data_IF_826396128585
#
_entry.id   IF_826396128585
#
_cell.length_a   1.000
_cell.length_b   1.000
_cell.length_c   1.000
_cell.angle_alpha   90.00
_cell.angle_beta   90.00
_cell.angle_gamma   90.00
#
_symmetry.space_group_name_H-M   'P 1'
#
loop_
_entity.id
_entity.type
_entity.pdbx_description
1 polymer ?
#
# COMPACT_ATOMS: atom_id res chain seq x y z
N UNK A 1 6.47 18.66 47.93
CA UNK A 1 6.37 19.77 46.85
C UNK A 1 7.13 19.02 45.67
N UNK A 2 6.56 18.64 44.89
CA UNK A 2 7.56 17.92 43.82
C UNK A 2 6.98 18.76 42.37
N UNK A 3 8.28 19.21 41.92
CA UNK A 3 8.59 20.13 40.55
C UNK A 3 7.96 19.65 39.39
N UNK A 4 7.19 20.24 38.66
CA UNK A 4 6.69 20.36 37.70
C UNK A 4 7.66 19.91 36.51
N UNK A 5 7.01 18.77 35.86
CA UNK A 5 7.65 18.16 34.36
C UNK A 5 7.74 19.52 33.10
N UNK A 6 8.97 20.04 32.61
CA UNK A 6 9.11 20.19 31.29
C UNK A 6 9.45 18.96 30.44
N UNK A 7 8.02 19.56 29.45
CA UNK A 7 8.04 18.90 27.89
C UNK A 7 9.72 19.15 27.05
N UNK A 8 9.96 18.15 26.83
CA UNK A 8 11.18 18.47 26.09
C UNK A 8 10.37 18.30 24.42
N UNK A 9 10.10 19.68 23.69
CA UNK A 9 10.31 19.94 22.73
C UNK A 9 11.42 19.38 21.60
N UNK A 10 11.02 18.03 21.04
CA UNK A 10 12.20 18.10 20.28
C UNK A 10 11.51 18.27 18.52
N UNK A 11 12.75 18.65 17.84
CA UNK A 11 12.60 19.18 16.29
C UNK A 11 12.01 18.03 15.47
N UNK A 12 11.11 18.50 14.79
CA UNK A 12 10.91 17.71 13.71
C UNK A 12 11.59 17.44 12.90
N UNK A 13 11.84 16.28 12.53
CA UNK A 13 13.06 15.82 11.22
C UNK A 13 11.78 16.36 9.66
N UNK A 14 10.45 16.81 9.70
CA UNK A 14 9.63 16.17 9.24
C UNK A 14 9.91 16.95 7.91
N UNK A 15 10.45 18.18 8.12
CA UNK A 15 10.82 19.22 7.10
C UNK A 15 11.80 18.77 5.81
N UNK A 16 12.98 17.89 5.89
CA UNK A 16 13.78 17.47 4.86
C UNK A 16 12.89 16.73 3.38
N UNK A 17 11.65 16.02 4.11
CA UNK A 17 11.35 14.78 3.30
C UNK A 17 10.27 15.73 2.21
N UNK A 18 9.48 16.37 3.18
CA UNK A 18 8.68 17.28 2.18
C UNK A 18 9.30 17.81 0.85
N UNK A 19 10.26 18.39 1.37
CA UNK A 19 11.17 19.12 0.17
C UNK A 19 11.80 18.43 -0.78
N UNK A 20 11.79 17.02 -0.37
CA UNK A 20 12.75 16.21 -1.51
C UNK A 20 11.36 15.76 -2.37
N UNK A 21 10.41 15.12 -1.67
CA UNK A 21 9.65 14.79 -2.53
C UNK A 21 8.62 16.03 -3.75
N UNK A 22 8.46 17.43 -3.32
CA UNK A 22 8.19 18.55 -3.74
C UNK A 22 9.17 18.95 -4.61
N UNK A 23 10.69 18.73 -4.42
CA UNK A 23 11.61 18.97 -5.62
C UNK A 23 11.90 18.17 -6.72
N UNK A 24 11.50 16.77 -6.59
CA UNK A 24 10.93 15.71 -7.47
C UNK A 24 9.87 16.25 -8.41
N UNK A 25 8.90 16.60 -7.75
CA UNK A 25 7.66 17.27 -8.41
C UNK A 25 7.86 18.30 -9.26
N UNK A 26 8.70 18.95 -8.65
CA UNK A 26 8.78 20.44 -9.13
C UNK A 26 9.79 20.36 -10.44
N UNK A 27 10.68 19.21 -10.30
CA UNK A 27 11.55 19.49 -11.11
C UNK A 27 10.64 18.75 -12.53
N UNK A 28 10.34 17.87 -12.86
CA UNK A 28 9.25 17.39 -13.41
C UNK A 28 8.41 18.14 -14.41
N UNK A 29 8.38 19.19 -13.74
CA UNK A 29 7.26 20.37 -14.10
C UNK A 29 8.04 21.63 -15.21
N UNK A 30 9.55 21.43 -15.28
CA UNK A 30 10.18 22.04 -16.29
C UNK A 30 10.61 21.76 -17.34
N UNK A 31 9.87 20.76 -17.48
CA UNK A 31 10.91 20.76 -18.95
C UNK A 31 9.66 21.54 -20.20
N UNK A 32 10.59 22.30 -20.70
CA UNK A 32 10.14 22.88 -21.77
C UNK A 32 9.12 22.45 -22.91
N UNK A 33 7.92 22.72 -22.94
CA UNK A 33 7.02 22.46 -23.66
C UNK A 33 6.72 22.48 -25.25
N UNK A 34 7.48 21.15 -25.99
CA UNK A 34 7.22 20.94 -27.09
C UNK A 34 5.64 20.66 -27.25
N UNK A 35 4.76 21.17 -28.08
CA UNK A 35 3.36 21.75 -28.27
C UNK A 35 3.18 19.71 -29.05
N UNK A 36 3.50 18.57 -28.17
CA UNK A 36 2.49 17.81 -28.38
C UNK A 36 1.17 17.78 -27.75
N UNK A 37 -0.14 17.18 -28.79
CA UNK A 37 -1.08 17.40 -28.05
C UNK A 37 -1.15 16.24 -26.68
N UNK A 38 -1.13 16.81 -25.30
CA UNK A 38 -0.95 16.12 -24.14
C UNK A 38 -2.08 15.16 -23.89
N UNK A 39 -1.50 14.29 -24.21
CA UNK A 39 -1.35 12.74 -23.66
C UNK A 39 -1.32 12.69 -22.29
N UNK A 40 -2.91 12.60 -21.35
CA UNK A 40 -2.99 12.51 -20.22
C UNK A 40 -1.96 11.49 -19.87
N UNK A 41 -1.26 11.83 -18.75
CA UNK A 41 -0.33 10.57 -18.00
C UNK A 41 -1.28 10.13 -16.74
N UNK A 42 -0.60 8.56 -16.71
CA UNK A 42 -1.20 7.65 -15.45
C UNK A 42 -1.36 8.55 -13.87
N UNK A 43 0.02 9.55 -14.00
CA UNK A 43 -0.12 10.27 -13.16
C UNK A 43 -0.12 11.68 -12.53
N UNK A 44 -1.35 12.30 -13.84
CA UNK A 44 -2.52 13.32 -13.79
C UNK A 44 -3.16 13.07 -12.65
N UNK A 45 -3.24 14.32 -11.75
CA UNK A 45 -3.99 14.03 -10.51
C UNK A 45 -5.73 15.05 -11.12
N UNK A 46 -6.40 14.50 -10.61
CA UNK A 46 -7.61 14.94 -10.83
C UNK A 46 -8.38 16.52 -10.51
N UNK A 47 -8.50 17.13 -10.77
CA UNK A 47 -9.04 18.26 -11.37
C UNK A 47 -10.26 18.74 -11.84
N UNK A 48 -11.02 17.93 -12.34
CA UNK A 48 -12.04 18.00 -12.92
C UNK A 48 -13.48 16.14 -12.94
N UNK A 49 -14.57 17.02 -12.61
CA UNK A 49 -15.76 15.39 -12.54
C UNK A 49 -15.56 14.77 -13.92
N UNK A 50 -15.98 13.63 -13.77
CA UNK A 50 -15.80 12.72 -15.27
C UNK A 50 -17.61 12.93 -15.71
N UNK A 51 -17.24 12.74 -17.29
CA UNK A 51 -18.42 13.08 -17.79
C UNK A 51 -18.94 11.93 -18.15
N UNK A 52 -18.72 10.61 -18.13
CA UNK A 52 -19.14 9.48 -18.44
C UNK A 52 -18.93 8.45 -17.62
N UNK A 53 -19.56 6.79 -18.15
CA UNK A 53 -18.68 5.59 -17.20
C UNK A 53 -17.19 5.70 -17.24
N UNK A 54 -16.68 5.30 -16.39
CA UNK A 54 -15.51 4.33 -16.51
C UNK A 54 -15.50 3.25 -16.84
N UNK A 55 -14.42 2.79 -17.74
CA UNK A 55 -14.16 1.30 -18.11
C UNK A 55 -12.83 0.70 -17.27
N UNK A 56 -13.33 -0.42 -16.56
CA UNK A 56 -12.29 -1.13 -15.91
C UNK A 56 -11.82 -2.72 -16.88
N UNK A 57 -10.60 -2.80 -16.85
CA UNK A 57 -10.35 -3.85 -17.94
C UNK A 57 -8.97 -4.50 -17.23
N UNK A 58 -8.39 -5.66 -17.82
CA UNK A 58 -7.97 -6.07 -16.78
C UNK A 58 -6.55 -6.44 -17.67
N UNK A 59 -5.03 -7.07 -17.73
CA UNK A 59 -3.85 -7.04 -18.24
C UNK A 59 -3.18 -7.78 -17.74
N UNK A 60 -1.85 -8.08 -17.76
CA UNK A 60 -0.71 -9.33 -17.46
C UNK A 60 -0.13 -8.49 -17.15
N UNK A 61 0.63 -8.51 -15.73
CA UNK A 61 1.86 -8.51 -15.24
C UNK A 61 3.00 -9.04 -14.92
N UNK A 62 4.44 -9.06 -14.10
CA UNK A 62 4.95 -9.99 -13.09
C UNK A 62 3.99 -10.08 -11.74
N UNK A 63 3.06 -9.10 -11.09
CA UNK A 63 2.19 -9.81 -10.05
C UNK A 63 0.80 -10.75 -10.84
N UNK A 64 1.05 -10.93 -12.00
CA UNK A 64 -0.60 -11.90 -12.18
C UNK A 64 -0.84 -11.22 -13.33
N UNK A 65 -2.14 -11.39 -13.35
CA UNK A 65 -3.49 -10.55 -14.65
C UNK A 65 -3.85 -9.22 -12.92
N UNK A 66 -4.19 -7.97 -13.15
CA UNK A 66 -4.18 -7.39 -12.42
C UNK A 66 -5.29 -5.68 -13.30
N UNK A 67 -6.09 -5.14 -12.22
CA UNK A 67 -6.90 -4.12 -13.24
C UNK A 67 -6.16 -3.39 -13.75
N UNK A 68 -6.93 -2.42 -14.79
CA UNK A 68 -6.26 -1.17 -15.67
C UNK A 68 -7.33 -0.63 -15.99
N UNK A 69 -7.24 1.03 -16.06
CA UNK A 69 -8.45 1.68 -16.74
C UNK A 69 -8.78 1.17 -17.88
N UNK A 70 -9.56 1.09 -18.57
CA UNK A 70 -10.19 0.30 -20.12
C UNK A 70 -10.33 0.85 -21.05
N UNK A 71 -10.54 2.42 -20.82
CA UNK A 71 -10.91 2.90 -22.15
C UNK A 71 -10.48 5.14 -21.45
N UNK A 72 -10.40 5.50 -22.66
CA UNK A 72 -10.57 6.83 -21.95
C UNK A 72 -9.21 7.69 -22.44
N UNK A 73 -8.68 8.77 -21.32
CA UNK A 73 -7.43 9.45 -21.21
C UNK A 73 -6.58 8.59 -20.73
N UNK A 74 -6.74 7.64 -19.57
CA UNK A 74 -5.80 6.98 -18.73
C UNK A 74 -6.27 5.64 -18.82
N UNK A 75 -6.60 4.88 -20.22
CA UNK A 75 -6.42 3.80 -20.84
C UNK A 75 -4.88 3.10 -20.20
N UNK A 76 -5.30 2.14 -19.46
CA UNK A 76 -4.10 1.26 -19.54
C UNK A 76 -3.25 1.10 -18.06
N UNK A 77 -3.85 3.12 -17.67
CA UNK A 77 -3.01 2.73 -16.46
C UNK A 77 -3.53 1.93 -15.47
N UNK A 78 -2.35 1.29 -14.71
CA UNK A 78 -2.61 0.37 -13.10
C UNK A 78 -3.90 1.14 -12.38
N UNK A 79 -4.28 0.04 -11.64
CA UNK A 79 -5.21 0.00 -10.36
C UNK A 79 -5.28 -0.49 -9.44
N UNK A 80 -4.86 0.36 -8.30
CA UNK A 80 -4.70 0.22 -7.11
C UNK A 80 -6.21 -0.01 -6.17
N UNK A 81 -6.16 -1.21 -4.58
CA UNK A 81 -6.51 -0.84 -3.52
C UNK A 81 -5.42 0.08 -2.36
N UNK A 82 -6.58 0.23 -1.19
CA UNK A 82 -5.49 0.69 0.16
C UNK A 82 -6.29 -0.20 1.04
N UNK A 83 -5.43 -1.34 1.68
CA UNK A 83 -6.14 -1.65 2.74
C UNK A 83 -6.78 -1.48 3.71
N UNK A 84 -6.41 -0.31 4.17
CA UNK A 84 -7.26 0.74 5.49
C UNK A 84 -8.93 1.15 4.83
N UNK A 85 -8.85 1.45 3.31
CA UNK A 85 -10.18 1.84 3.27
C UNK A 85 -11.73 0.63 3.29
N UNK A 86 -11.05 -0.63 3.54
CA UNK A 86 -12.01 -1.58 4.17
C UNK A 86 -12.68 -1.04 5.62
N UNK A 87 -12.04 -0.46 6.35
CA UNK A 87 -12.72 -0.23 7.58
C UNK A 87 -13.51 1.27 7.10
N UNK A 88 -12.90 1.65 6.34
CA UNK A 88 -14.01 2.87 6.42
C UNK A 88 -14.65 3.15 5.06
N UNK A 89 -14.67 2.40 4.27
CA UNK A 89 -15.69 2.39 2.86
C UNK A 89 -16.81 2.20 3.37
N UNK A 90 -16.98 0.38 4.48
CA UNK A 90 -18.08 -0.01 4.48
C UNK A 90 -18.99 0.58 5.34
N UNK A 91 -18.04 1.48 6.20
CA UNK A 91 -19.10 2.45 7.12
C UNK A 91 -19.82 3.69 6.25
N UNK A 92 -19.41 3.95 4.92
CA UNK A 92 -20.41 5.21 4.25
C UNK A 92 -19.44 6.59 4.50
N UNK A 93 -18.87 6.77 4.98
CA UNK A 93 -18.17 8.08 5.61
C UNK A 93 -16.97 8.64 5.44
N UNK A 94 -16.00 7.88 5.17
CA UNK A 94 -14.35 8.12 5.42
C UNK A 94 -13.56 7.26 4.61
N UNK A 95 -12.87 7.77 3.42
CA UNK A 95 -11.94 6.84 3.33
C UNK A 95 -10.34 7.64 3.80
N UNK A 96 -9.80 6.31 3.96
CA UNK A 96 -8.40 6.35 4.58
C UNK A 96 -7.58 7.35 3.30
N UNK A 97 -7.41 7.04 2.14
CA UNK A 97 -7.04 8.14 1.20
C UNK A 97 -8.29 8.87 0.74
N UNK A 98 -7.95 10.37 1.37
CA UNK A 98 -8.95 11.33 1.56
C UNK A 98 -8.21 12.57 1.04
N UNK A 99 -8.39 13.78 1.35
CA UNK A 99 -8.14 15.13 0.65
C UNK A 99 -7.26 15.14 2.10
N UNK A 100 -7.80 15.04 3.39
CA UNK A 100 -7.20 15.77 4.44
C UNK A 100 -5.72 15.62 4.43
N UNK A 101 -5.20 16.64 4.93
CA UNK A 101 -3.83 17.26 4.93
C UNK A 101 -3.12 15.28 6.10
N UNK A 102 -1.99 14.95 4.92
CA UNK A 102 -1.28 13.68 5.34
C UNK A 102 0.13 14.40 5.90
N UNK A 103 0.84 13.24 6.58
CA UNK A 103 2.11 14.02 6.90
C UNK A 103 2.95 14.96 6.15
N UNK A 104 2.28 15.41 4.56
CA UNK A 104 3.65 15.62 3.64
C UNK A 104 2.49 16.85 3.22
N UNK A 105 1.39 17.11 3.70
CA UNK A 105 0.70 18.16 3.27
C UNK A 105 0.11 18.12 1.82
N UNK A 106 0.06 16.91 1.07
CA UNK A 106 -0.42 16.37 -0.39
C UNK A 106 -1.39 15.66 -0.10
N UNK A 107 -2.79 16.10 -1.17
CA UNK A 107 -4.13 15.17 -0.72
C UNK A 107 -3.79 13.89 -1.63
N UNK A 108 -4.44 13.00 -0.59
CA UNK A 108 -4.08 11.49 -1.26
C UNK A 108 -4.76 11.16 -2.18
N UNK A 109 -6.03 11.62 -2.28
CA UNK A 109 -6.86 10.93 -3.66
C UNK A 109 -7.35 11.67 -4.45
N UNK A 110 -6.48 13.25 -4.76
CA UNK A 110 -6.66 14.03 -6.09
C UNK A 110 -5.46 14.02 -6.41
N UNK A 111 -4.01 13.96 -5.87
CA UNK A 111 -2.50 14.03 -6.20
C UNK A 111 -1.90 12.72 -6.50
N UNK A 112 -1.72 12.12 -5.26
CA UNK A 112 -0.53 11.03 -4.76
C UNK A 112 -1.49 9.46 -5.47
N UNK A 113 -2.64 9.10 -4.98
CA UNK A 113 -3.45 8.51 -5.19
C UNK A 113 -4.83 8.71 -6.22
N UNK A 114 -4.79 9.03 -7.06
CA UNK A 114 -5.88 9.85 -7.95
C UNK A 114 -7.00 8.75 -7.94
N UNK A 115 -8.15 9.01 -7.28
CA UNK A 115 -9.59 8.15 -7.49
C UNK A 115 -9.95 7.95 -8.71
N UNK A 116 -10.45 6.59 -9.21
CA UNK A 116 -11.10 6.24 -10.32
C UNK A 116 -12.24 6.37 -10.03
N UNK A 117 -12.37 7.82 -10.57
CA UNK A 117 -14.11 8.34 -11.20
C UNK A 117 -14.93 7.81 -11.49
N UNK A 118 -16.44 7.67 -11.70
CA UNK A 118 -17.82 7.28 -13.16
C UNK A 118 -18.60 8.37 -13.03
N UNK A 119 -19.13 8.68 -13.77
CA UNK A 119 -20.36 9.50 -14.16
C UNK A 119 -21.14 8.29 -14.52
N UNK A 120 -22.06 7.56 -14.17
CA UNK A 120 -23.12 6.24 -13.88
C UNK A 120 -22.23 4.74 -13.33
N UNK A 121 -22.57 4.10 -14.01
CA UNK A 121 -22.13 2.65 -13.85
C UNK A 121 -20.87 2.42 -14.57
N UNK A 122 -20.09 1.50 -14.14
CA UNK A 122 -18.60 1.31 -14.72
C UNK A 122 -18.63 0.76 -15.45
N UNK A 123 -18.19 0.30 -16.84
CA UNK A 123 -18.23 -0.61 -17.31
C UNK A 123 -17.52 -1.87 -17.36
N UNK A 124 -17.70 -3.01 -17.35
CA UNK A 124 -16.88 -4.04 -17.42
C UNK A 124 -15.92 -4.32 -19.16
N UNK A 125 -14.73 -4.19 -18.58
CA UNK A 125 -13.94 -4.13 -20.43
C UNK A 125 -13.57 -6.08 -20.30
N UNK A 126 -12.43 -6.60 -21.40
CA UNK A 126 -12.03 -8.04 -20.90
C UNK A 126 -11.81 -8.04 -19.81
N UNK A 127 -11.95 -8.94 -19.34
CA UNK A 127 -10.89 -10.25 -18.09
C UNK A 127 -11.72 -9.45 -17.20
N UNK A 128 -12.84 -8.91 -16.86
CA UNK A 128 -13.31 -8.35 -15.59
C UNK A 128 -14.72 -9.01 -15.56
N UNK A 129 -14.52 -9.41 -13.76
CA UNK A 129 -16.21 -9.82 -13.35
C UNK A 129 -17.07 -8.62 -12.84
N UNK A 130 -18.06 -8.56 -14.01
CA UNK A 130 -18.97 -7.70 -13.61
C UNK A 130 -19.76 -7.51 -12.42
N UNK A 131 -19.46 -9.01 -11.68
CA UNK A 131 -20.27 -8.63 -10.74
C UNK A 131 -19.79 -8.25 -9.01
N UNK A 132 -18.86 -8.20 -9.24
CA UNK A 132 -17.31 -7.17 -8.68
C UNK A 132 -17.26 -5.39 -8.72
N UNK A 133 -18.03 -5.18 -10.28
CA UNK A 133 -18.05 -3.70 -10.31
C UNK A 133 -19.32 -3.18 -9.33
N UNK A 134 -19.08 -1.47 -8.63
CA UNK A 134 -19.20 -1.20 -8.11
C UNK A 134 -19.14 0.30 -7.83
N UNK A 135 -20.08 1.14 -6.66
CA UNK A 135 -19.27 2.70 -6.60
C UNK A 135 -19.51 3.48 -5.39
N UNK A 136 -19.14 3.44 -4.81
CA UNK A 136 -19.40 4.69 -3.76
C UNK A 136 -19.13 5.97 -3.66
N UNK A 137 -20.20 6.40 -2.96
CA UNK A 137 -20.13 8.21 -3.25
C UNK A 137 -18.90 8.74 -2.39
N UNK A 138 -18.74 9.85 -3.01
CA UNK A 138 -17.49 10.47 -2.52
C UNK A 138 -18.35 12.12 -2.53
N UNK A 139 -17.88 13.17 -1.38
CA UNK A 139 -18.34 14.69 -1.24
C UNK A 139 -16.88 15.29 -0.27
N UNK A 140 -15.61 14.49 -0.42
CA UNK A 140 -14.71 14.97 -0.05
C UNK A 140 -13.53 15.71 -1.20
N UNK A 141 -13.40 15.69 -1.98
CA UNK A 141 -13.13 15.71 -3.22
C UNK A 141 -13.14 17.21 -3.58
N UNK A 142 -12.25 18.06 -3.56
CA UNK A 142 -11.84 19.36 -3.49
C UNK A 142 -12.58 19.92 -4.65
N UNK A 143 -13.78 20.79 -5.21
CA UNK A 143 -13.96 21.68 -6.16
C UNK A 143 -15.06 20.71 -7.19
N UNK A 144 -15.36 19.28 -6.53
CA UNK A 144 -15.92 18.43 -7.73
C UNK A 144 -17.15 17.99 -7.10
N UNK A 145 -17.79 18.85 -5.99
CA UNK A 145 -19.13 18.19 -5.51
C UNK A 145 -18.88 16.77 -4.71
N UNK A 146 -20.59 16.21 -4.70
CA UNK A 146 -20.77 14.97 -4.97
C UNK A 146 -20.34 13.91 -6.68
N UNK A 147 -19.39 13.02 -6.10
CA UNK A 147 -18.83 12.41 -7.37
C UNK A 147 -19.34 10.69 -7.12
N UNK A 148 -19.27 10.04 -7.84
CA UNK A 148 -19.40 8.79 -7.78
C UNK A 148 -18.11 8.03 -7.68
N UNK A 149 -16.96 7.54 -7.12
CA UNK A 149 -15.53 6.62 -6.93
C UNK A 149 -15.84 4.69 -7.65
N UNK A 150 -15.06 4.44 -8.37
CA UNK A 150 -15.43 3.15 -8.73
C UNK A 150 -14.93 2.13 -7.74
N UNK A 151 -15.96 1.04 -7.53
CA UNK A 151 -15.01 -0.01 -6.37
C UNK A 151 -15.01 -1.16 -7.14
N UNK A 152 -13.90 -2.09 -6.68
CA UNK A 152 -13.95 -3.51 -7.15
C UNK A 152 -14.15 -4.43 -5.69
N UNK A 153 -14.95 -5.38 -5.87
CA UNK A 153 -15.23 -6.24 -4.75
C UNK A 153 -15.66 -5.46 -3.52
N UNK A 154 -16.25 -4.04 -3.84
CA UNK A 154 -16.68 -3.23 -2.81
C UNK A 154 -15.09 -2.07 -2.06
N UNK A 155 -14.13 -2.63 -2.37
CA UNK A 155 -12.99 -1.55 -2.51
C UNK A 155 -12.43 -0.53 -3.25
N UNK A 156 -12.52 0.64 -3.25
CA UNK A 156 -12.31 1.99 -3.95
C UNK A 156 -11.20 1.46 -4.79
N UNK A 157 -11.09 2.29 -5.84
CA UNK A 157 -9.98 1.57 -6.90
C UNK A 157 -9.19 3.59 -7.14
N UNK A 158 -7.65 3.25 -7.42
CA UNK A 158 -7.13 4.21 -7.76
C UNK A 158 -5.92 4.30 -8.54
N UNK A 159 -5.40 5.02 -9.07
CA UNK A 159 -4.36 5.32 -9.87
C UNK A 159 -3.44 5.39 -9.23
N UNK A 160 -2.05 5.70 -9.53
CA UNK A 160 -0.68 5.71 -8.59
C UNK A 160 0.16 7.38 -9.67
N UNK A 161 0.44 8.32 -8.73
CA UNK A 161 0.88 9.41 -8.74
C UNK A 161 2.52 9.25 -9.53
N UNK A 162 3.15 8.34 -9.46
CA UNK A 162 4.41 7.54 -10.57
C UNK A 162 4.33 7.00 -11.16
N UNK A 163 2.83 6.17 -11.70
CA UNK A 163 2.78 5.78 -12.99
C UNK A 163 2.56 6.60 -14.14
N UNK A 164 4.25 7.23 -15.03
CA UNK A 164 3.36 7.53 -15.70
C UNK A 164 3.23 7.26 -17.12
N UNK A 165 3.00 5.79 -17.43
CA UNK A 165 2.63 5.51 -18.77
C UNK A 165 2.14 4.50 -18.01
N UNK A 166 1.17 3.78 -19.12
CA UNK A 166 0.01 2.52 -19.22
C UNK A 166 1.12 1.46 -19.03
N UNK A 167 0.42 0.66 -17.75
CA UNK A 167 1.44 -0.82 -17.55
C UNK A 167 2.47 -0.52 -16.84
N UNK A 168 2.58 0.67 -16.48
CA UNK A 168 3.78 0.63 -14.83
C UNK A 168 2.91 0.59 -13.39
N UNK A 169 3.69 0.27 -12.65
CA UNK A 169 3.02 -0.93 -11.43
C UNK A 169 3.81 -0.35 -10.26
N UNK A 170 4.11 1.16 -10.28
CA UNK A 170 4.87 1.91 -9.15
C UNK A 170 4.84 1.29 -7.74
N UNK A 171 3.34 1.81 -7.71
CA UNK A 171 2.55 1.62 -6.43
C UNK A 171 2.70 0.25 -5.86
N UNK A 172 2.97 -0.71 -6.81
CA UNK A 172 2.51 -2.18 -6.43
C UNK A 172 3.36 -2.54 -4.89
N UNK A 173 2.63 -3.44 -4.06
CA UNK A 173 2.92 -3.84 -2.44
C UNK A 173 3.49 -2.53 -1.68
N UNK A 174 2.83 -1.14 -2.13
CA UNK A 174 3.69 -0.15 -1.23
C UNK A 174 3.05 -0.29 -0.15
N UNK A 175 3.77 -0.46 1.24
CA UNK A 175 3.71 0.02 2.45
C UNK A 175 3.49 1.66 2.57
N UNK A 176 2.39 1.86 2.70
CA UNK A 176 2.47 3.92 2.76
C UNK A 176 2.49 4.07 4.27
N UNK A 177 3.55 4.49 4.96
CA UNK A 177 3.83 5.07 6.13
C UNK A 177 3.20 6.87 6.08
N UNK A 178 2.72 7.18 5.05
CA UNK A 178 2.65 8.57 5.63
C UNK A 178 1.07 9.14 5.40
N UNK A 179 0.14 8.68 4.54
CA UNK A 179 -1.07 8.01 5.25
C UNK A 179 -1.88 8.21 6.09
N UNK A 180 -2.68 8.65 6.36
CA UNK A 180 -3.44 8.48 7.95
C UNK A 180 -5.14 7.93 7.31
N UNK A 181 -5.35 7.00 7.89
CA UNK A 181 -4.38 5.68 8.87
C UNK A 181 -3.65 5.21 7.56
N UNK A 182 -2.49 4.53 8.21
CA UNK A 182 -1.33 3.87 7.12
C UNK A 182 -2.32 2.76 6.54
N UNK A 183 -1.75 2.59 5.66
CA UNK A 183 -2.34 0.77 4.83
C UNK A 183 -0.98 0.11 3.53
N UNK A 184 -1.39 -0.39 3.30
CA UNK A 184 -1.03 -1.23 2.20
C UNK A 184 -1.80 -1.16 0.69
N UNK A 185 -0.99 -0.54 -0.23
CA UNK A 185 -1.27 -0.11 -1.43
C UNK A 185 -0.66 -1.87 -2.32
N UNK A 186 -1.82 -2.29 -2.74
CA UNK A 186 -1.99 -3.64 -3.98
C UNK A 186 -2.51 -2.74 -5.29
N UNK A 187 -1.70 -3.99 -6.41
CA UNK A 187 -3.14 -3.91 -7.53
C UNK A 187 -3.48 -5.37 -6.92
N UNK A 188 -4.58 -4.83 -8.21
CA UNK A 188 -6.10 -5.55 -8.06
C UNK A 188 -6.22 -7.28 -8.55
N UNK A 189 -6.20 -8.66 -8.48
CA UNK A 189 -6.61 -9.33 -8.88
C UNK A 189 -8.04 -9.02 -9.54
N UNK A 190 -8.55 -9.51 -10.50
CA UNK A 190 -9.70 -8.93 -11.63
C UNK A 190 -10.48 -9.94 -11.50
N UNK A 191 -9.79 -11.14 -10.79
CA UNK A 191 -11.22 -12.95 -10.59
C UNK A 191 -11.13 -13.03 -9.58
N UNK A 192 -10.87 -12.50 -8.14
CA UNK A 192 -11.34 -12.00 -6.87
C UNK A 192 -11.84 -10.71 -5.94
N UNK A 193 -11.24 -9.85 -6.89
CA UNK A 193 -11.03 -8.25 -5.77
C UNK A 193 -9.88 -8.39 -4.99
N UNK A 194 -9.06 -9.40 -5.18
CA UNK A 194 -8.03 -9.51 -3.93
C UNK A 194 -6.90 -8.51 -4.52
N UNK A 195 -6.00 -8.55 -3.22
CA UNK A 195 -4.22 -7.84 -3.42
C UNK A 195 -4.27 -9.19 -4.84
N UNK A 196 -3.06 -8.20 -5.59
CA UNK A 196 -2.16 -9.08 -6.79
C UNK A 196 -0.69 -8.78 -6.12
N UNK A 197 -0.11 -9.48 -5.48
CA UNK A 197 1.17 -8.82 -5.10
C UNK A 197 2.27 -9.73 -5.50
N UNK A 198 2.11 -10.58 -6.67
CA UNK A 198 3.33 -11.63 -7.11
C UNK A 198 3.60 -12.42 -5.80
N UNK A 199 4.94 -13.47 -6.60
CA UNK A 199 5.75 -14.09 -5.40
C UNK A 199 7.00 -13.57 -4.42
N UNK A 200 5.91 -13.72 -3.17
CA UNK A 200 6.80 -12.67 -2.14
C UNK A 200 8.06 -13.60 -2.06
N UNK A 201 9.23 -12.66 -1.79
CA UNK A 201 10.42 -13.32 -1.30
C UNK A 201 10.54 -13.04 0.05
N UNK A 202 11.14 -13.60 0.90
CA UNK A 202 11.66 -13.85 2.25
C UNK A 202 13.26 -14.00 2.37
N UNK A 203 13.50 -13.01 2.82
CA UNK A 203 15.40 -12.64 3.35
C UNK A 203 15.51 -12.34 4.34
N UNK A 204 16.65 -12.29 4.66
CA UNK A 204 17.54 -11.43 6.50
C UNK A 204 17.43 -10.58 6.47
N UNK A 205 17.53 -9.65 7.33
CA UNK A 205 17.73 -8.34 7.18
C UNK A 205 18.40 -8.25 8.77
N UNK A 206 19.44 -7.59 8.47
CA UNK A 206 20.23 -6.99 10.30
C UNK A 206 20.12 -5.03 10.42
N UNK A 207 19.64 -5.43 11.45
CA UNK A 207 18.87 -3.82 11.94
C UNK A 207 19.13 -3.69 13.57
N UNK A 208 19.40 -2.42 14.17
CA UNK A 208 19.34 -2.20 15.47
C UNK A 208 17.69 -2.64 16.20
N UNK A 209 17.80 -3.05 17.09
CA UNK A 209 16.86 -3.58 18.10
C UNK A 209 16.31 -2.29 18.49
N UNK A 210 14.73 -1.70 17.74
CA UNK A 210 14.59 -0.60 19.20
C UNK A 210 15.06 0.87 18.29
N UNK A 211 15.38 0.60 17.37
CA UNK A 211 16.27 1.74 16.55
C UNK A 211 17.79 2.49 16.81
N UNK A 212 17.84 1.84 17.92
CA UNK A 212 18.77 1.96 18.87
C UNK A 212 20.22 0.94 19.69
N UNK A 213 19.62 -0.31 20.17
CA UNK A 213 19.76 -1.36 20.76
C UNK A 213 21.13 -2.12 19.32
N UNK A 214 21.40 -3.31 20.03
CA UNK A 214 22.39 -4.02 19.30
C UNK A 214 21.63 -4.45 18.18
N UNK A 215 22.72 -4.74 16.62
CA UNK A 215 22.22 -5.27 15.67
C UNK A 215 21.88 -6.64 15.98
N UNK A 216 20.95 -6.84 15.03
CA UNK A 216 19.94 -8.51 15.34
C UNK A 216 19.47 -8.63 13.92
N UNK A 217 20.40 -9.84 13.54
CA UNK A 217 19.89 -10.49 12.00
C UNK A 217 18.83 -11.20 12.60
N UNK A 218 17.29 -10.96 11.46
CA UNK A 218 16.21 -11.29 11.34
C UNK A 218 15.41 -11.97 10.34
N UNK A 219 14.80 -12.49 10.46
CA UNK A 219 13.83 -12.88 8.54
C UNK A 219 12.93 -11.72 8.43
N UNK A 220 13.20 -11.58 7.22
CA UNK A 220 12.70 -10.23 6.60
C UNK A 220 11.80 -10.45 5.41
N UNK A 221 11.02 -9.83 5.12
CA UNK A 221 10.32 -9.61 3.53
C UNK A 221 10.88 -8.48 2.95
N UNK A 222 10.83 -9.33 1.59
CA UNK A 222 11.56 -8.11 0.42
C UNK A 222 10.33 -8.08 -0.30
N UNK A 223 10.29 -6.32 -0.08
CA UNK A 223 9.02 -5.47 -0.73
C UNK A 223 8.95 -5.92 -2.33
N UNK A 224 8.83 -6.66 -3.19
CA UNK A 224 8.62 -6.55 -4.38
C UNK A 224 7.75 -5.66 -4.98
N UNK A 225 8.09 -4.83 -5.24
CA UNK A 225 7.65 -3.10 -5.65
C UNK A 225 8.40 -2.86 -6.67
N UNK A 226 7.93 -1.82 -7.71
CA UNK A 226 8.85 -1.38 -8.66
C UNK A 226 9.02 -0.11 -8.24
N UNK A 227 8.86 0.58 -7.16
CA UNK A 227 9.41 1.57 -6.40
C UNK A 227 10.40 2.63 -6.79
N UNK A 228 10.79 3.35 -7.41
CA UNK A 228 11.52 4.14 -8.17
C UNK A 228 12.79 4.29 -6.83
N UNK A 229 11.88 4.87 -5.66
CA UNK A 229 13.06 5.67 -4.67
C UNK A 229 13.08 4.73 -3.73
N UNK A 230 13.07 3.44 -3.53
CA UNK A 230 13.02 2.14 -2.61
C UNK A 230 12.88 1.11 -3.11
N UNK A 231 13.81 0.67 -4.19
CA UNK A 231 13.58 -0.91 -5.22
C UNK A 231 13.76 -1.87 -3.77
N UNK A 232 13.26 -2.88 -3.93
CA UNK A 232 13.53 -3.95 -3.38
C UNK A 232 13.98 -3.87 -1.97
N UNK A 233 13.20 -3.00 -1.01
CA UNK A 233 13.60 -2.35 0.81
C UNK A 233 12.90 -3.62 1.38
N UNK A 234 13.90 -4.10 2.49
CA UNK A 234 13.42 -5.44 2.92
C UNK A 234 13.16 -4.89 4.20
N UNK A 235 12.28 -5.57 4.98
CA UNK A 235 11.49 -4.78 6.30
C UNK A 235 11.33 -6.06 7.51
N UNK A 236 11.97 -5.77 7.95
CA UNK A 236 11.88 -7.28 9.73
C UNK A 236 10.60 -8.18 9.43
N UNK A 237 10.19 -9.13 9.35
CA UNK A 237 9.25 -9.88 10.26
C UNK A 237 8.64 -10.42 11.18
N UNK A 238 7.62 -10.54 11.47
CA UNK A 238 7.15 -10.96 13.01
C UNK A 238 6.00 -12.34 12.70
N UNK A 239 6.35 -13.22 13.66
CA UNK A 239 5.36 -13.58 14.19
C UNK A 239 4.35 -13.16 15.23
N UNK A 240 2.98 -13.73 15.21
CA UNK A 240 2.47 -13.31 16.86
C UNK A 240 1.99 -15.19 17.52
N UNK A 241 2.33 -14.80 19.12
CA UNK A 241 1.78 -15.47 19.91
C UNK A 241 0.54 -15.30 20.26
N UNK A 242 -0.50 -16.18 20.25
CA UNK A 242 -0.42 -17.86 19.55
C UNK A 242 -0.76 -18.06 18.03
N UNK A 243 -0.26 -17.41 17.32
CA UNK A 243 -0.32 -18.08 15.94
C UNK A 243 -0.20 -19.01 15.96
N UNK A 244 -0.73 -20.05 15.24
CA UNK A 244 -0.29 -21.37 14.87
C UNK A 244 -0.40 -21.34 13.14
N UNK A 245 -1.16 -22.37 12.34
CA UNK A 245 -2.02 -22.34 11.31
C UNK A 245 -3.17 -21.31 11.38
N UNK A 246 -3.71 -20.06 11.32
CA UNK A 246 -4.49 -19.53 11.53
C UNK A 246 -3.74 -17.74 11.48
N UNK A 247 -4.23 -17.12 11.41
CA UNK A 247 -3.71 -15.74 11.83
C UNK A 247 -4.92 -15.09 12.44
N UNK A 248 -4.62 -14.64 14.08
CA UNK A 248 -5.34 -14.23 15.00
C UNK A 248 -5.82 -12.37 14.62
N UNK A 249 -4.31 -11.91 13.79
CA UNK A 249 -4.35 -10.72 13.77
C UNK A 249 -4.80 -10.29 12.36
N UNK A 250 -6.52 -9.74 12.74
CA UNK A 250 -7.44 -9.69 11.49
C UNK A 250 -8.20 -7.67 11.56
N UNK A 251 -8.51 -7.66 10.93
CA UNK A 251 -9.59 -6.11 10.84
C UNK A 251 -8.23 -5.14 10.93
N UNK A 252 -8.74 -4.61 11.87
CA UNK A 252 -7.72 -2.99 12.33
C UNK A 252 -6.54 -3.68 12.57
N UNK A 253 -6.31 -4.80 13.01
CA UNK A 253 -4.87 -5.08 13.43
C UNK A 253 -4.24 -5.08 12.15
N UNK A 254 -4.41 -6.00 11.49
CA UNK A 254 -3.88 -6.40 10.12
C UNK A 254 -4.13 -5.54 8.92
N UNK A 255 -4.75 -4.08 9.05
CA UNK A 255 -5.22 -3.24 7.64
C UNK A 255 -4.22 -2.27 8.32
N UNK A 256 -3.72 -1.74 9.51
CA UNK A 256 -3.04 -0.93 9.88
C UNK A 256 -1.44 -1.09 10.46
N UNK A 257 -1.39 -1.75 11.74
CA UNK A 257 -0.34 -1.38 12.31
C UNK A 257 0.44 -3.01 12.05
N UNK A 258 0.18 -4.49 11.93
CA UNK A 258 0.09 -5.63 11.50
C UNK A 258 0.20 -6.18 10.09
N UNK A 259 0.09 -5.45 8.88
CA UNK A 259 0.04 -5.97 7.84
C UNK A 259 0.78 -7.56 7.68
N UNK A 260 -0.10 -8.47 6.94
CA UNK A 260 0.17 -9.75 6.77
C UNK A 260 1.44 -9.82 5.29
N UNK A 261 2.40 -10.74 5.87
CA UNK A 261 3.01 -10.53 4.71
C UNK A 261 1.92 -11.54 3.51
N UNK A 262 1.80 -10.76 2.31
CA UNK A 262 0.64 -11.84 1.34
C UNK A 262 1.65 -12.23 0.20
N UNK A 263 1.33 -13.28 -0.32
CA UNK A 263 1.64 -13.67 -1.21
C UNK A 263 0.60 -14.08 -2.40
N UNK A 264 0.90 -13.73 -3.86
CA UNK A 264 0.12 -14.71 -5.08
C UNK A 264 0.48 -16.06 -5.43
N UNK A 265 1.45 -16.59 -4.90
CA UNK A 265 2.10 -17.83 -5.23
C UNK A 265 3.06 -18.47 -4.10
N UNK A 266 3.55 -20.06 -4.35
CA UNK A 266 4.72 -19.91 -3.29
C UNK A 266 5.83 -19.31 -3.11
N UNK A 267 5.86 -18.35 -1.63
CA UNK A 267 7.10 -17.92 -1.54
C UNK A 267 8.24 -18.68 -1.57
N UNK A 268 9.15 -17.63 -2.37
CA UNK A 268 10.62 -17.80 -2.51
C UNK A 268 11.55 -17.57 -1.49
N UNK A 269 12.65 -17.94 -0.81
CA UNK A 269 13.92 -18.00 -0.07
C UNK A 269 14.71 -17.25 -0.41
N UNK A 270 15.41 -16.14 -0.37
CA UNK A 270 16.51 -15.60 -0.36
C UNK A 270 17.89 -16.27 0.38
N UNK A 271 19.18 -15.17 0.55
CA UNK A 271 19.90 -15.84 1.10
C UNK A 271 19.80 -16.06 2.95
N UNK A 272 20.20 -17.01 3.20
CA UNK A 272 20.04 -17.03 4.43
C UNK A 272 18.83 -17.61 5.15
N UNK A 273 18.15 -18.01 4.00
CA UNK A 273 16.48 -18.08 4.91
C UNK A 273 15.98 -19.97 3.78
N UNK A 274 15.54 -20.77 5.40
CA UNK A 274 15.40 -22.14 4.94
C UNK A 274 13.84 -22.17 3.93
N UNK A 275 14.14 -22.48 2.28
CA UNK A 275 13.16 -22.44 1.91
C UNK A 275 11.58 -23.54 2.48
N UNK A 276 12.22 -24.79 3.06
CA UNK A 276 11.45 -25.72 3.66
C UNK A 276 10.39 -25.07 4.94
N UNK A 277 11.03 -24.39 5.69
CA UNK A 277 10.20 -23.28 6.69
C UNK A 277 9.22 -22.63 6.01
N UNK A 278 9.42 -22.14 4.46
CA UNK A 278 7.66 -21.15 4.01
C UNK A 278 7.05 -22.45 3.73
N UNK A 279 6.01 -21.69 4.05
CA UNK A 279 4.67 -22.17 3.70
C UNK A 279 3.22 -21.00 3.54
N UNK A 280 2.38 -21.55 3.40
CA UNK A 280 1.13 -20.36 2.66
C UNK A 280 0.36 -20.66 4.05
N UNK A 281 -0.55 -20.11 4.14
CA UNK A 281 -2.23 -20.15 4.76
C UNK A 281 -2.91 -19.41 4.03
N UNK A 282 -4.26 -19.70 4.14
CA UNK A 282 -5.69 -18.98 3.45
C UNK A 282 -6.28 -18.44 4.56
N UNK A 283 -6.46 -16.92 4.52
CA UNK A 283 -6.74 -15.88 5.69
C UNK A 283 -8.29 -15.72 5.32
N UNK A 284 -9.33 -15.30 6.48
CA UNK A 284 -10.27 -15.37 6.24
C UNK A 284 -11.47 -14.90 5.23
N UNK A 285 -10.38 -13.85 4.73
CA UNK A 285 -10.95 -12.86 3.52
C UNK A 285 -10.22 -13.42 2.21
N UNK A 286 -9.69 -14.60 2.68
CA UNK A 286 -9.52 -15.25 0.78
C UNK A 286 -8.01 -14.78 0.56
N UNK A 287 -7.08 -14.01 1.17
CA UNK A 287 -5.60 -14.08 1.03
C UNK A 287 -4.68 -15.06 1.22
N UNK A 288 -3.63 -15.24 0.27
CA UNK A 288 -2.91 -16.34 0.74
C UNK A 288 -1.60 -15.44 1.77
N UNK A 289 -1.31 -15.98 2.96
CA UNK A 289 -0.12 -15.31 3.77
C UNK A 289 1.11 -16.29 3.51
N UNK A 290 2.34 -15.58 3.85
CA UNK A 290 3.24 -16.47 4.05
C UNK A 290 3.05 -16.89 5.72
N UNK A 291 3.85 -18.08 5.89
CA UNK A 291 4.06 -18.82 7.04
C UNK A 291 5.85 -18.99 6.80
N UNK A 292 6.23 -19.09 7.97
CA UNK A 292 7.52 -19.04 8.69
C UNK A 292 7.66 -20.37 9.51
N UNK A 293 7.75 -21.80 9.36
CA UNK A 293 7.70 -23.04 10.42
C UNK A 293 6.30 -22.99 10.72
N UNK A 294 5.27 -22.37 9.57
CA UNK A 294 3.69 -22.84 9.87
C UNK A 294 2.98 -21.69 10.58
N UNK A 295 4.02 -20.45 10.97
CA UNK A 295 3.49 -18.79 11.85
C UNK A 295 3.42 -17.90 10.60
N UNK A 296 2.32 -17.26 10.70
CA UNK A 296 1.83 -16.38 10.06
C UNK A 296 3.08 -15.18 10.15
N UNK A 297 3.22 -14.57 8.85
CA UNK A 297 4.64 -13.51 8.49
C UNK A 297 3.73 -12.03 8.65
N UNK A 298 4.00 -10.89 9.84
CA UNK A 298 3.53 -10.07 9.55
C UNK A 298 4.19 -8.98 9.87
N UNK A 299 4.28 -7.54 9.29
CA UNK A 299 5.37 -6.60 8.86
C UNK A 299 4.37 -5.55 10.37
N UNK A 300 5.69 -4.98 10.52
CA UNK A 300 5.27 -3.74 11.25
C UNK A 300 5.19 -2.14 10.78
N UNK A 301 4.16 -1.49 11.15
CA UNK A 301 3.93 -0.70 10.21
C UNK A 301 5.11 0.52 10.91
N UNK A 302 5.65 0.62 12.05
CA UNK A 302 6.63 1.49 12.57
C UNK A 302 7.91 1.19 12.10
N UNK A 303 8.08 -0.12 11.41
CA UNK A 303 9.88 0.04 10.55
C UNK A 303 9.51 0.41 9.26
N UNK A 304 8.35 0.09 8.61
CA UNK A 304 8.35 0.54 7.48
C UNK A 304 8.41 2.21 7.38
N UNK A 305 8.09 2.76 8.25
CA UNK A 305 8.54 4.79 8.16
C UNK A 305 9.72 5.15 8.59
N UNK A 306 10.58 4.21 9.18
CA UNK A 306 11.81 4.47 9.34
C UNK A 306 12.80 4.65 8.01
N UNK A 307 12.59 3.14 7.67
CA UNK A 307 13.59 2.88 6.30
C UNK A 307 12.79 4.15 4.97
N UNK A 308 11.61 4.02 4.58
CA UNK A 308 11.23 5.04 3.84
C UNK A 308 11.35 6.46 3.75
N UNK A 309 12.08 7.07 4.79
CA UNK A 309 12.80 8.21 5.09
C UNK A 309 13.98 8.59 5.22
N UNK A 310 14.56 7.17 4.79
CA UNK A 310 16.03 7.34 4.21
C UNK A 310 16.70 6.96 6.08
N UNK A 311 16.12 6.41 6.98
CA UNK A 311 16.39 6.09 7.83
C UNK A 311 17.17 4.76 7.86
N UNK A 312 18.09 4.30 8.49
CA UNK A 312 18.11 2.93 8.84
C UNK A 312 17.41 1.94 9.42
N UNK A 313 16.71 0.74 8.41
CA UNK A 313 15.92 -0.15 9.11
C UNK A 313 16.13 -0.10 10.30
N UNK A 314 14.88 -0.26 11.10
CA UNK A 314 14.93 -1.04 12.49
C UNK A 314 14.14 -1.97 12.82
N UNK A 315 14.34 -2.75 14.16
CA UNK A 315 13.21 -3.83 14.90
C UNK A 315 12.60 -3.02 15.64
N UNK A 316 11.60 -2.67 15.52
CA UNK A 316 10.56 -1.83 16.18
C UNK A 316 9.75 -2.54 17.26
N UNK A 317 9.19 -3.64 16.28
CA UNK A 317 7.90 -4.42 16.53
C UNK A 317 8.65 -5.82 17.42
N UNK A 318 9.75 -6.22 17.79
CA UNK A 318 9.74 -7.12 18.67
C UNK A 318 9.29 -6.99 20.24
N UNK A 319 9.32 -8.14 20.51
CA UNK A 319 8.62 -8.14 22.15
C UNK A 319 7.01 -7.42 22.16
N UNK A 320 6.73 -6.68 21.41
CA UNK A 320 5.28 -5.62 21.40
C UNK A 320 4.11 -6.89 21.93
N UNK A 321 3.63 -6.57 22.84
CA UNK A 321 2.43 -6.92 24.04
C UNK A 321 1.11 -6.42 22.99
N UNK A 322 0.11 -7.30 21.95
CA UNK A 322 -1.60 -6.53 22.16
C UNK A 322 -2.27 -6.83 22.58
N UNK A 323 -3.56 -7.11 22.64
CA UNK A 323 -4.57 -7.91 22.73
C UNK A 323 -4.34 -9.18 22.11
N UNK A 324 -3.84 -9.67 20.86
CA UNK A 324 -4.10 -10.52 20.37
C UNK A 324 -2.88 -11.23 20.66
N UNK A 325 -2.16 -10.74 21.17
CA UNK A 325 -0.82 -11.67 21.44
C UNK A 325 0.76 -10.95 21.54
N UNK A 326 1.66 -11.37 21.62
CA UNK A 326 3.03 -11.13 21.57
C UNK A 326 3.27 -11.27 20.00
N UNK A 327 4.14 -9.92 19.81
CA UNK A 327 4.88 -9.83 18.17
C UNK A 327 6.11 -10.57 18.11
N UNK A 328 6.92 -11.39 17.88
CA UNK A 328 8.29 -11.70 18.16
C UNK A 328 9.08 -11.74 16.89
N UNK A 329 10.02 -11.07 16.51
CA UNK A 329 11.13 -11.53 15.47
C UNK A 329 11.52 -12.83 15.03
N UNK A 330 11.81 -13.44 14.26
CA UNK A 330 12.06 -15.00 13.98
C UNK A 330 14.04 -14.98 13.45
N UNK A 331 14.19 -15.66 14.34
CA UNK A 331 15.66 -15.70 13.99
C UNK A 331 16.02 -16.47 12.53
N UNK A 332 16.66 -16.10 11.28
CA UNK A 332 17.23 -17.65 10.43
C UNK A 332 17.18 -18.78 10.45
#
# INVERSE_FOLDING_TARGET
MPSPFRPFARPVAGLAVAALVLGFAVAALRSTPVAHAATSSCADPITTAPTGPATVSATSTKYGKVLVVGSGAYSGCSLYLLTSDQLHAINGANFACSNDANAIGVPCDTVLWPALLTDGAPVAGPGINPTLLGTVTRSDLPGLGTVQQVTYNGMPLYRFFLDEDPGETEGANLFDPVTSPTGTWYLVDPSRGQPATGTAEIDVETAPLGGSGPETTVVAARMNNDFSLFPNATFPVYTLTPDTNKSACQGACAAFVWPPVLTSGRPSAGPGVDQHALGIIVRPDGTHQVTYNGRPLYLFNRDAYISVLGGTASINGAGLSTPFGVFNTITP
#
